data_IF_326204303169
#
_entry.id   IF_326204303169
#
_cell.length_a   1.000
_cell.length_b   1.000
_cell.length_c   1.000
_cell.angle_alpha   90.00
_cell.angle_beta   90.00
_cell.angle_gamma   90.00
#
_symmetry.space_group_name_H-M   'P 1'
#
loop_
_entity.id
_entity.type
_entity.pdbx_description
1 polymer ?
#
# COMPACT_ATOMS: atom_id res chain seq x y z
N UNK A 1 23.26 9.36 -3.41
CA UNK A 1 22.90 8.22 -2.69
C UNK A 1 23.65 7.29 -2.65
N UNK A 2 23.55 6.71 -1.48
CA UNK A 2 24.55 5.39 -1.05
C UNK A 2 24.97 3.98 -1.72
N UNK A 3 25.74 3.36 -1.39
CA UNK A 3 25.67 1.62 -1.19
C UNK A 3 24.33 1.03 -0.99
N UNK A 4 23.48 1.29 -0.25
CA UNK A 4 22.69 0.80 0.24
C UNK A 4 21.48 0.56 -0.61
N UNK A 5 21.53 2.34 -1.37
CA UNK A 5 20.34 2.40 -2.48
C UNK A 5 20.60 1.65 -3.96
N UNK A 6 21.77 1.39 -4.48
CA UNK A 6 22.24 0.67 -4.89
C UNK A 6 21.62 -0.95 -5.19
N UNK A 7 22.33 -0.76 -3.72
CA UNK A 7 21.54 -2.78 -3.35
C UNK A 7 20.34 -2.89 -3.56
N UNK A 8 19.28 -1.90 -2.70
CA UNK A 8 18.08 -2.26 -2.83
C UNK A 8 17.52 -1.42 -4.67
N UNK A 9 17.89 -1.04 -5.48
CA UNK A 9 17.72 -0.86 -6.90
C UNK A 9 18.11 -2.35 -7.89
N UNK A 10 19.07 -2.89 -7.07
CA UNK A 10 19.31 -3.81 -8.05
C UNK A 10 18.56 -5.20 -7.55
N UNK A 11 18.36 -5.39 -6.24
CA UNK A 11 16.75 -6.18 -6.03
C UNK A 11 15.50 -6.07 -6.66
N UNK A 12 15.38 -4.71 -6.75
CA UNK A 12 14.13 -4.37 -7.05
C UNK A 12 14.50 -4.34 -9.37
N UNK A 13 15.38 -4.66 -9.34
CA UNK A 13 15.34 -4.91 -11.11
C UNK A 13 15.40 -6.35 -11.08
N UNK A 14 16.02 -7.19 -10.14
CA UNK A 14 16.06 -8.19 -10.15
C UNK A 14 14.48 -9.03 -10.15
N UNK A 15 13.96 -8.86 -9.11
CA UNK A 15 12.10 -8.69 -9.04
C UNK A 15 11.24 -8.69 -9.78
N UNK A 16 11.67 -7.32 -10.56
CA UNK A 16 10.91 -7.32 -11.53
C UNK A 16 11.57 -8.16 -13.32
N UNK A 17 12.53 -8.30 -13.20
CA UNK A 17 12.73 -9.21 -14.47
C UNK A 17 12.47 -10.69 -14.15
N UNK A 18 12.07 -11.34 -12.66
CA UNK A 18 11.67 -12.60 -12.21
C UNK A 18 10.24 -12.48 -12.37
N UNK A 19 9.64 -11.13 -12.19
CA UNK A 19 8.00 -11.14 -12.42
C UNK A 19 7.69 -11.18 -13.79
N UNK A 20 8.49 -10.69 -14.82
CA UNK A 20 8.37 -10.98 -15.94
C UNK A 20 8.59 -12.06 -16.48
N UNK A 21 9.67 -12.78 -15.96
CA UNK A 21 10.64 -13.90 -17.01
C UNK A 21 9.80 -14.92 -16.68
N UNK A 22 9.16 -14.92 -15.37
CA UNK A 22 7.87 -15.77 -15.28
C UNK A 22 6.87 -16.36 -14.02
N UNK A 23 7.49 -15.28 -12.74
CA UNK A 23 6.53 -15.44 -11.96
C UNK A 23 4.94 -14.97 -11.84
N UNK A 24 5.01 -14.14 -12.67
CA UNK A 24 3.54 -13.91 -13.63
C UNK A 24 2.48 -14.93 -13.98
N UNK A 25 3.15 -16.52 -14.10
CA UNK A 25 2.23 -17.27 -14.65
C UNK A 25 1.68 -18.24 -13.47
N UNK A 26 2.08 -18.00 -11.91
CA UNK A 26 1.62 -19.00 -10.76
C UNK A 26 1.19 -17.27 -10.08
N UNK A 27 -0.61 -17.81 -9.99
CA UNK A 27 -1.47 -16.18 -9.41
C UNK A 27 -0.62 -16.16 -7.48
N UNK A 28 -0.12 -16.94 -7.08
CA UNK A 28 -0.05 -16.58 -5.63
C UNK A 28 1.77 -16.25 -5.59
N UNK A 29 2.51 -16.41 -6.58
CA UNK A 29 3.52 -15.87 -6.79
C UNK A 29 3.87 -14.65 -7.13
N UNK A 30 3.20 -14.52 -8.47
CA UNK A 30 2.90 -13.22 -9.08
C UNK A 30 2.52 -11.85 -8.32
N UNK A 31 1.08 -12.37 -7.28
CA UNK A 31 0.65 -11.44 -6.39
C UNK A 31 2.04 -11.09 -5.36
N UNK A 32 2.67 -11.78 -4.71
CA UNK A 32 3.51 -11.82 -3.79
C UNK A 32 4.87 -10.95 -4.59
N UNK A 33 5.32 -11.28 -5.69
CA UNK A 33 6.00 -10.29 -6.27
C UNK A 33 6.07 -9.20 -6.56
N UNK A 34 4.80 -8.85 -7.01
CA UNK A 34 4.09 -7.51 -7.60
C UNK A 34 4.31 -6.89 -5.68
N UNK A 35 3.61 -7.61 -4.82
CA UNK A 35 3.81 -6.59 -3.79
C UNK A 35 5.41 -6.75 -3.09
N UNK A 36 6.00 -7.55 -3.32
CA UNK A 36 7.38 -7.08 -2.92
C UNK A 36 7.91 -6.03 -3.74
N UNK A 37 8.02 -5.71 -5.30
CA UNK A 37 8.24 -4.54 -5.98
C UNK A 37 8.02 -3.57 -5.31
N UNK A 38 6.54 -3.44 -4.82
CA UNK A 38 6.07 -2.30 -4.21
C UNK A 38 6.76 -1.94 -2.55
N UNK A 39 6.56 -2.50 -1.98
CA UNK A 39 7.44 -2.65 -0.66
C UNK A 39 8.98 -2.26 -0.97
N UNK A 40 9.31 -3.16 -2.23
CA UNK A 40 10.84 -2.38 -2.39
C UNK A 40 11.14 -1.23 -2.71
N UNK A 41 10.23 -1.02 -3.51
CA UNK A 41 10.31 0.62 -4.31
C UNK A 41 10.04 1.62 -3.05
N UNK A 42 9.13 1.29 -2.02
CA UNK A 42 9.17 2.39 -0.59
C UNK A 42 10.06 2.42 0.06
N UNK A 43 11.11 1.05 0.18
CA UNK A 43 12.48 1.42 1.00
C UNK A 43 13.54 1.83 0.34
N UNK A 44 13.41 1.61 -1.09
CA UNK A 44 14.31 2.81 -2.09
C UNK A 44 14.17 3.93 -1.86
N UNK A 45 13.10 4.47 -1.82
CA UNK A 45 12.04 5.77 -2.03
C UNK A 45 13.04 6.31 -0.28
N UNK A 46 12.69 5.83 0.54
CA UNK A 46 13.46 6.03 2.16
C UNK A 46 14.93 6.00 2.21
N UNK A 47 15.27 5.00 1.30
CA UNK A 47 17.03 5.41 1.14
C UNK A 47 17.24 6.67 0.40
N UNK A 48 16.75 7.16 -0.78
CA UNK A 48 17.14 8.47 -1.57
C UNK A 48 16.79 9.29 -0.72
N UNK A 49 15.77 9.79 0.54
CA UNK A 49 15.63 10.43 1.22
C UNK A 49 17.16 10.92 2.71
N UNK A 50 17.31 9.48 2.69
CA UNK A 50 18.55 10.01 3.63
C UNK A 50 18.35 8.48 4.48
N UNK A 51 19.48 7.62 4.79
CA UNK A 51 19.30 6.24 5.35
C UNK A 51 19.30 6.83 6.48
N UNK A 52 18.35 5.95 7.70
CA UNK A 52 18.01 6.06 9.03
C UNK A 52 19.30 6.20 9.94
N UNK A 53 19.91 6.56 10.84
CA UNK A 53 20.55 6.68 11.24
C UNK A 53 20.96 5.54 12.34
N UNK A 54 19.87 4.87 12.84
CA UNK A 54 19.48 4.40 13.99
C UNK A 54 18.80 3.06 13.74
N UNK A 55 18.85 1.56 13.89
CA UNK A 55 18.08 0.25 13.79
C UNK A 55 16.44 0.84 14.39
N UNK A 56 16.19 1.76 15.45
CA UNK A 56 15.27 1.71 15.74
C UNK A 56 14.30 3.09 14.44
N UNK A 57 15.08 3.66 14.00
CA UNK A 57 14.38 4.66 12.62
C UNK A 57 14.25 3.68 11.47
N UNK A 58 14.53 2.39 10.97
CA UNK A 58 14.25 1.71 10.23
C UNK A 58 12.77 0.88 10.93
N UNK A 59 12.32 0.87 11.93
CA UNK A 59 11.57 -0.12 12.08
C UNK A 59 10.05 0.67 11.27
N UNK A 60 9.70 1.88 11.40
CA UNK A 60 8.58 2.40 10.59
C UNK A 60 8.35 2.01 9.30
N UNK A 61 9.91 2.41 8.49
CA UNK A 61 9.88 1.74 7.33
C UNK A 61 9.65 0.42 6.70
N UNK A 62 10.21 -0.24 7.74
CA UNK A 62 9.91 -1.74 7.60
C UNK A 62 8.91 -2.64 7.23
N UNK A 63 8.22 -1.41 8.69
CA UNK A 63 6.73 -1.81 8.88
C UNK A 63 5.57 -1.42 7.85
N UNK A 64 6.20 0.10 6.69
CA UNK A 64 5.11 0.59 6.35
C UNK A 64 5.37 -0.44 4.69
N UNK A 65 6.90 -0.81 4.31
CA UNK A 65 7.05 -1.91 3.62
C UNK A 65 6.43 -3.37 3.26
N UNK A 66 6.50 -3.88 4.30
CA UNK A 66 6.27 -4.80 4.84
C UNK A 66 4.57 -4.95 4.46
N UNK A 67 3.88 -3.57 5.41
CA UNK A 67 2.58 -3.79 5.49
C UNK A 67 2.16 -3.29 3.92
N UNK A 68 2.42 -2.62 3.42
CA UNK A 68 2.18 -2.28 1.57
C UNK A 68 2.45 -3.52 1.02
N UNK A 69 3.64 -4.92 1.26
CA UNK A 69 3.52 -5.75 0.26
C UNK A 69 2.49 -6.61 0.35
N UNK A 70 2.41 -6.99 1.54
CA UNK A 70 0.91 -7.84 2.19
C UNK A 70 -0.22 -7.30 1.91
N UNK A 71 -0.39 -5.97 1.99
CA UNK A 71 -1.68 -5.09 0.81
C UNK A 71 -1.71 -5.33 -0.38
N UNK A 72 -0.47 -5.40 -1.11
CA UNK A 72 -0.33 -5.24 -2.74
C UNK A 72 -0.97 -7.04 -2.64
N UNK A 73 0.13 -7.76 -2.16
CA UNK A 73 -0.31 -9.09 -2.09
C UNK A 73 -1.58 -9.45 -2.11
N UNK A 74 -2.26 -9.20 -1.29
CA UNK A 74 -3.91 -9.67 -0.54
C UNK A 74 -4.74 -9.02 -1.68
N UNK A 75 -4.68 -8.16 -1.84
CA UNK A 75 -5.93 -7.90 -3.24
C UNK A 75 -5.32 -8.40 -4.43
N UNK A 76 -3.85 -8.31 -4.69
CA UNK A 76 -3.71 -9.05 -6.42
C UNK A 76 -3.90 -10.57 -6.25
N UNK A 77 -3.89 -11.36 -5.37
CA UNK A 77 -4.03 -12.54 -5.12
C UNK A 77 -5.58 -12.84 -4.85
N UNK A 78 -6.55 -11.81 -4.68
CA UNK A 78 -7.73 -11.77 -4.90
C UNK A 78 -8.02 -11.45 -6.31
N UNK A 79 -7.91 -10.62 -6.76
CA UNK A 79 -8.05 -10.26 -8.49
C UNK A 79 -7.56 -11.76 -8.94
N UNK A 80 -6.19 -12.23 -8.90
CA UNK A 80 -6.14 -13.17 -9.54
C UNK A 80 -7.06 -14.78 -9.11
N UNK A 81 -7.79 -14.74 -8.03
CA UNK A 81 -8.42 -15.93 -8.25
C UNK A 81 -9.83 -15.40 -8.75
N UNK A 82 -10.09 -14.11 -8.57
CA UNK A 82 -11.57 -14.07 -9.45
C UNK A 82 -11.38 -13.87 -10.50
N UNK A 83 -10.37 -14.13 -11.49
CA UNK A 83 -10.37 -14.36 -12.67
C UNK A 83 -10.84 -15.90 -12.68
N UNK A 84 -10.76 -16.96 -11.87
CA UNK A 84 -11.52 -18.19 -11.92
C UNK A 84 -13.01 -18.43 -12.80
N UNK A 85 -13.08 -19.19 -13.05
CA UNK A 85 -14.69 -19.70 -13.19
C UNK A 85 -16.02 -19.28 -12.65
N UNK A 86 -15.41 -19.54 -11.12
CA UNK A 86 -16.01 -19.20 -10.13
C UNK A 86 -15.81 -17.89 -9.06
N UNK A 87 -16.95 -17.25 -8.63
CA UNK A 87 -15.73 -16.25 -7.69
C UNK A 87 -16.10 -16.88 -6.41
N UNK A 88 -14.69 -16.62 -5.70
CA UNK A 88 -14.56 -17.44 -4.61
C UNK A 88 -15.15 -16.79 -3.24
N UNK A 89 -16.15 -17.03 -3.20
CA UNK A 89 -17.13 -16.60 -1.98
C UNK A 89 -16.06 -16.66 -0.54
N UNK A 90 -14.64 -16.72 -0.16
CA UNK A 90 -14.61 -17.17 1.09
C UNK A 90 -13.98 -15.93 1.47
N UNK A 91 -13.44 -16.69 2.93
CA UNK A 91 -12.90 -15.03 4.59
C UNK A 91 -11.80 -14.18 3.61
N UNK A 92 -11.54 -14.52 2.33
CA UNK A 92 -9.87 -14.11 1.54
C UNK A 92 -10.25 -12.66 1.36
N UNK A 93 -11.34 -12.32 1.08
CA UNK A 93 -11.59 -10.90 0.86
C UNK A 93 -11.69 -9.67 2.20
N UNK A 94 -11.17 -10.30 3.22
CA UNK A 94 -10.98 -9.25 4.19
C UNK A 94 -9.17 -9.66 4.68
N UNK A 95 -8.52 -10.05 3.70
CA UNK A 95 -6.97 -10.21 3.77
C UNK A 95 -6.95 -8.85 3.68
N UNK A 96 -6.71 -8.16 2.32
CA UNK A 96 -6.69 -6.47 2.61
C UNK A 96 -6.51 -5.58 3.71
N UNK A 97 -7.97 -5.99 4.25
CA UNK A 97 -8.39 -5.04 5.57
C UNK A 97 -7.47 -5.68 6.59
N UNK A 98 -7.50 -6.73 6.92
CA UNK A 98 -6.65 -7.16 8.23
C UNK A 98 -5.30 -7.08 7.98
N UNK A 99 -4.80 -7.00 6.87
CA UNK A 99 -3.44 -6.39 6.72
C UNK A 99 -2.83 -4.94 6.87
N UNK A 100 -4.05 -4.25 6.73
CA UNK A 100 -3.85 -2.56 6.73
C UNK A 100 -4.73 -2.33 8.56
N UNK A 101 -5.40 -3.24 9.15
CA UNK A 101 -5.90 -3.02 10.51
C UNK A 101 -4.66 -3.20 11.35
N UNK A 102 -3.88 -4.28 11.07
CA UNK A 102 -2.15 -4.20 11.71
C UNK A 102 -1.51 -3.41 11.25
N UNK A 103 -1.12 -3.12 10.42
CA UNK A 103 -0.37 -2.36 9.58
C UNK A 103 -0.11 -0.58 9.90
N UNK A 104 -1.35 -0.13 9.65
CA UNK A 104 -1.34 1.34 10.06
C UNK A 104 -1.55 1.66 11.52
N UNK A 105 -1.91 0.83 12.75
CA UNK A 105 -1.86 1.47 14.06
C UNK A 105 -0.14 0.83 14.68
N UNK A 106 0.30 0.14 13.89
CA UNK A 106 1.79 -0.60 14.62
C UNK A 106 3.15 0.51 13.52
N UNK A 107 2.33 0.82 12.63
CA UNK A 107 2.97 2.56 12.09
C UNK A 107 3.28 4.01 12.61
N UNK A 108 2.01 4.00 13.27
CA UNK A 108 1.58 4.88 13.99
C UNK A 108 2.37 5.11 15.26
N UNK A 109 2.17 4.18 16.00
CA UNK A 109 3.07 3.97 17.35
C UNK A 109 4.47 3.82 17.34
N UNK A 110 5.06 2.90 15.90
CA UNK A 110 6.72 3.01 15.90
C UNK A 110 6.92 4.78 15.06
N UNK A 111 6.17 5.24 14.96
CA UNK A 111 6.25 6.92 14.08
C UNK A 111 6.25 7.68 15.67
N UNK A 112 5.30 7.55 16.45
CA UNK A 112 5.14 8.65 17.64
C UNK A 112 6.19 8.40 18.78
N UNK A 113 7.06 7.36 18.84
CA UNK A 113 8.08 6.77 19.36
C UNK A 113 9.48 7.71 19.18
N UNK A 114 9.41 7.92 18.07
CA UNK A 114 10.72 8.80 17.04
C UNK A 114 10.44 9.96 16.98
N UNK A 115 9.05 10.54 16.44
CA UNK A 115 9.13 11.76 16.82
C UNK A 115 8.64 12.93 17.99
N UNK A 116 9.56 14.25 18.03
CA UNK A 116 8.54 15.25 18.91
C UNK A 116 7.05 14.94 19.02
N UNK A 117 6.46 15.58 20.54
CA UNK A 117 4.96 15.82 20.11
C UNK A 117 4.45 16.62 19.26
N UNK A 118 4.03 16.17 18.40
CA UNK A 118 2.92 17.32 17.53
C UNK A 118 1.59 16.50 17.20
N UNK A 119 0.45 17.70 17.38
CA UNK A 119 -0.51 17.55 17.77
C UNK A 119 -1.88 17.05 16.50
N UNK A 120 -0.78 18.17 15.53
CA UNK A 120 -1.62 18.14 14.27
C UNK A 120 -1.44 16.70 13.65
N UNK A 121 -0.26 16.63 13.59
CA UNK A 121 0.01 15.17 12.38
C UNK A 121 -0.49 13.61 12.68
N UNK A 122 -1.15 13.76 14.30
CA UNK A 122 -1.46 12.08 14.28
C UNK A 122 -2.72 12.38 14.52
N UNK A 123 -3.59 13.30 14.61
CA UNK A 123 -4.72 13.26 14.34
C UNK A 123 -5.47 13.23 12.72
N UNK A 124 -3.99 13.98 11.78
CA UNK A 124 -4.59 13.42 10.30
C UNK A 124 -4.06 12.08 9.94
N UNK A 125 -3.03 11.61 10.87
CA UNK A 125 -2.81 10.06 10.99
C UNK A 125 -4.49 9.29 10.59
N UNK A 126 -4.76 9.80 12.52
CA UNK A 126 -5.87 8.51 12.37
C UNK A 126 -6.61 8.70 11.46
N UNK A 127 -7.33 10.17 11.50
CA UNK A 127 -8.29 10.37 10.39
C UNK A 127 -7.98 9.71 9.11
N UNK A 128 -6.85 9.95 8.46
CA UNK A 128 -6.80 9.09 7.09
C UNK A 128 -6.65 7.07 7.19
N UNK A 129 -5.76 6.78 8.64
CA UNK A 129 -6.28 5.30 8.50
C UNK A 129 -7.43 4.69 8.89
N UNK A 130 -8.78 5.79 10.01
CA UNK A 130 -9.83 5.13 9.59
C UNK A 130 -10.62 5.39 8.12
N UNK A 131 -10.47 6.44 7.52
CA UNK A 131 -10.85 6.66 6.35
C UNK A 131 -10.39 5.53 5.11
N UNK A 132 -8.82 5.22 5.50
CA UNK A 132 -8.69 3.85 4.35
C UNK A 132 -8.97 2.69 4.72
N UNK A 133 -8.46 2.26 6.37
CA UNK A 133 -10.04 1.22 7.29
C UNK A 133 -11.07 0.83 6.85
N UNK A 134 -12.15 1.70 6.44
CA UNK A 134 -13.61 2.12 6.10
C UNK A 134 -13.39 1.81 4.87
N UNK A 135 -12.73 2.15 4.24
CA UNK A 135 -13.14 1.76 2.58
C UNK A 135 -12.35 0.62 2.17
N UNK A 136 -11.22 -0.59 2.74
CA UNK A 136 -10.74 -1.17 3.32
C UNK A 136 -11.92 -2.44 3.10
N UNK A 137 -12.92 -2.31 4.31
CA UNK A 137 -13.90 -2.78 4.96
C UNK A 137 -14.61 -3.07 3.56
N UNK A 138 -15.47 -1.47 3.43
CA UNK A 138 -16.71 -1.37 2.57
C UNK A 138 -16.35 -2.24 1.21
N UNK A 139 -14.93 -2.62 0.53
CA UNK A 139 -14.33 -3.35 -0.22
C UNK A 139 -14.41 -4.47 -0.26
N UNK A 140 -14.68 -5.10 0.70
CA UNK A 140 -14.07 -6.56 1.24
C UNK A 140 -15.57 -6.77 1.60
N UNK A 141 -16.39 -6.09 2.23
CA UNK A 141 -17.90 -6.37 2.67
C UNK A 141 -18.88 -5.75 1.86
N UNK A 142 -19.70 -5.20 1.99
CA UNK A 142 -20.88 -4.75 0.89
C UNK A 142 -20.40 -4.10 -0.47
N UNK A 143 -19.91 -3.85 -0.54
CA UNK A 143 -19.21 -3.33 -2.23
C UNK A 143 -18.94 -4.37 -3.09
N UNK A 144 -18.21 -5.52 -1.92
CA UNK A 144 -17.36 -6.92 -2.84
C UNK A 144 -18.37 -7.48 -3.25
N UNK A 145 -20.15 -7.66 -2.53
CA UNK A 145 -21.47 -8.31 -3.16
C UNK A 145 -21.89 -7.42 -4.13
N UNK A 146 -22.02 -6.16 -3.91
CA UNK A 146 -22.54 -5.20 -4.90
C UNK A 146 -22.00 -4.88 -6.38
N UNK A 147 -20.55 -4.96 -6.12
CA UNK A 147 -19.64 -4.65 -7.43
C UNK A 147 -18.94 -5.15 -8.75
N UNK A 148 -19.24 -5.28 -9.36
CA UNK A 148 -18.00 -5.82 -10.60
C UNK A 148 -16.88 -6.14 -9.70
N UNK A 149 -15.97 -7.19 -9.94
CA UNK A 149 -14.72 -7.39 -9.57
C UNK A 149 -14.00 -6.40 -9.85
N UNK A 150 -13.74 -6.04 -11.31
CA UNK A 150 -12.63 -4.97 -11.58
C UNK A 150 -13.29 -3.65 -10.95
N UNK A 151 -13.98 -3.53 -10.73
CA UNK A 151 -14.22 -1.81 -9.92
C UNK A 151 -14.00 -2.00 -8.62
N UNK A 152 -14.04 -3.11 -7.83
CA UNK A 152 -13.87 -3.31 -6.41
C UNK A 152 -12.26 -3.44 -6.07
N UNK A 153 -11.18 -4.03 -7.40
CA UNK A 153 -10.05 -3.68 -7.80
C UNK A 153 -9.13 -2.49 -7.57
N UNK A 154 -9.93 -1.53 -8.74
CA UNK A 154 -9.65 -0.55 -8.36
C UNK A 154 -10.03 0.28 -7.45
N UNK A 155 -10.77 -0.07 -6.38
CA UNK A 155 -10.81 0.34 -5.60
C UNK A 155 -9.91 0.37 -4.35
N UNK A 156 -9.73 -1.14 -4.38
CA UNK A 156 -8.22 -0.94 -3.80
C UNK A 156 -7.00 -0.49 -4.27
N UNK A 157 -7.18 -0.52 -5.46
CA UNK A 157 -5.93 0.75 -5.98
C UNK A 157 -5.96 1.97 -6.04
N UNK A 158 -6.82 2.63 -6.19
CA UNK A 158 -7.34 3.86 -5.27
C UNK A 158 -7.36 4.18 -3.66
N UNK A 159 -7.16 2.64 -2.81
CA UNK A 159 -7.19 3.39 -1.14
C UNK A 159 -5.87 3.18 -1.35
N UNK A 160 -4.80 2.23 -1.52
CA UNK A 160 -2.99 2.53 -1.50
C UNK A 160 -2.70 3.77 -1.85
N UNK A 161 -3.28 5.07 -2.46
CA UNK A 161 -3.08 6.39 -2.96
C UNK A 161 -2.69 6.56 -0.92
N UNK A 162 -4.21 6.28 -0.58
CA UNK A 162 -4.15 6.90 0.82
C UNK A 162 -3.71 6.34 2.09
N UNK A 163 -3.45 4.87 1.60
CA UNK A 163 -2.47 4.03 2.36
C UNK A 163 -1.16 4.76 2.30
N UNK A 164 -0.28 4.64 1.36
CA UNK A 164 0.62 5.91 1.13
C UNK A 164 0.47 7.31 1.84
N UNK A 165 -0.31 7.90 1.97
CA UNK A 165 -0.61 9.26 2.50
C UNK A 165 -0.16 9.23 4.08
N UNK A 166 -0.61 7.78 4.58
CA UNK A 166 -0.85 7.44 5.69
C UNK A 166 0.96 7.14 6.01
N UNK A 167 1.60 6.25 4.95
CA UNK A 167 2.97 6.14 5.66
C UNK A 167 3.77 7.45 5.12
N UNK A 168 3.57 8.26 4.36
CA UNK A 168 4.59 9.54 4.28
C UNK A 168 3.83 10.63 5.50
N UNK A 169 2.69 11.09 6.33
CA UNK A 169 2.44 11.13 7.45
C UNK A 169 3.19 10.92 8.57
N UNK A 170 3.72 9.69 8.41
CA UNK A 170 4.36 9.07 9.36
C UNK A 170 5.52 9.09 9.56
N UNK A 171 6.31 10.20 8.61
CA UNK A 171 7.73 10.32 8.03
C UNK A 171 7.71 11.65 8.59
N UNK A 172 7.10 12.05 9.47
CA UNK A 172 6.45 13.45 10.11
C UNK A 172 6.78 14.95 8.86
N UNK A 173 7.05 15.67 9.63
CA UNK A 173 6.87 17.45 8.23
C UNK A 173 7.20 17.20 7.48
N UNK A 174 8.23 16.46 7.24
CA UNK A 174 9.11 15.80 5.47
C UNK A 174 8.27 15.21 4.38
N UNK A 175 6.99 14.27 5.46
CA UNK A 175 5.67 13.79 4.11
C UNK A 175 4.89 14.37 4.22
N UNK A 176 4.65 15.73 4.78
CA UNK A 176 2.73 16.43 4.28
C UNK A 176 2.92 16.70 2.66
N UNK A 177 3.81 17.25 2.00
CA UNK A 177 3.54 17.81 0.82
C UNK A 177 3.53 16.51 0.38
N UNK A 178 4.03 15.42 -0.36
CA UNK A 178 3.93 14.04 -0.44
C UNK A 178 2.43 13.34 -0.27
N UNK A 179 2.10 13.33 1.23
CA UNK A 179 0.69 13.25 1.79
C UNK A 179 -0.85 13.58 0.93
N UNK A 180 -0.49 15.25 0.99
CA UNK A 180 -1.11 15.98 0.65
C UNK A 180 -1.59 15.80 -1.03
N UNK A 181 0.05 15.79 -1.64
CA UNK A 181 -0.32 15.09 -3.11
C UNK A 181 -0.97 13.72 -3.21
N UNK A 182 -1.05 12.72 -2.63
CA UNK A 182 -1.73 11.50 -2.75
C UNK A 182 -2.72 11.41 -2.46
N UNK A 183 -2.93 12.63 -1.08
CA UNK A 183 -4.86 12.31 -1.26
C UNK A 183 -5.57 13.43 -1.99
N UNK A 184 -4.76 13.88 -2.73
CA UNK A 184 -5.05 14.67 -3.71
C UNK A 184 -5.50 14.18 -5.50
N UNK A 185 -4.80 13.32 -5.22
CA UNK A 185 -4.55 12.29 -6.64
C UNK A 185 -5.76 11.17 -6.25
N UNK A 186 -5.76 10.90 -5.01
CA UNK A 186 -6.72 9.90 -4.69
C UNK A 186 -8.21 10.37 -5.06
N UNK A 187 -8.66 11.93 -4.65
CA UNK A 187 -9.81 12.53 -4.86
C UNK A 187 -10.06 12.92 -6.34
N UNK A 188 -8.66 12.85 -7.00
CA UNK A 188 -9.29 13.40 -8.69
C UNK A 188 -9.35 12.46 -9.24
N UNK A 189 -8.46 11.24 -9.13
CA UNK A 189 -8.65 10.11 -9.97
C UNK A 189 -10.01 8.98 -10.54
N UNK A 190 -10.88 8.99 -8.98
CA UNK A 190 -12.10 8.53 -9.96
C UNK A 190 -13.08 9.98 -10.70
N UNK A 191 -12.91 10.80 -10.83
CA UNK A 191 -13.23 12.26 -11.52
C UNK A 191 -13.45 12.04 -12.88
N UNK A 192 -11.51 11.24 -13.01
CA UNK A 192 -10.90 10.95 -14.55
C UNK A 192 -11.02 9.34 -14.83
N UNK A 193 -11.34 8.73 -14.06
CA UNK A 193 -11.32 7.20 -14.62
C UNK A 193 -13.02 7.10 -15.20
N UNK A 194 -14.58 7.77 -14.28
CA UNK A 194 -15.37 7.65 -14.99
C UNK A 194 -15.89 8.46 -16.48
N UNK A 195 -14.27 9.03 -16.80
CA UNK A 195 -14.34 9.24 -18.23
C UNK A 195 -13.86 8.47 -19.35
N UNK A 196 -12.93 8.27 -18.59
CA UNK A 196 -12.61 6.82 -19.68
C UNK A 196 -13.28 5.72 -19.74
N UNK A 197 -14.01 5.28 -18.81
CA UNK A 197 -14.95 4.14 -19.30
C UNK A 197 -16.27 4.01 -19.37
N UNK A 198 -16.44 5.15 -19.56
CA UNK A 198 -17.85 5.47 -20.53
C UNK A 198 -18.09 5.33 -22.32
N UNK A 199 -16.72 5.30 -22.43
CA UNK A 199 -16.50 4.62 -23.87
C UNK A 199 -16.26 3.25 -24.35
#
# INVERSE_FOLDING_TARGET
AGRPALHAAAVLAALIILYNGGAKRIPVVGALTMGLCRGMNLMLGALALGAPASIGQWLPVLLAAVGLTLYVAAFSALAAREMATEKPQGSLRWLPFAALLIVLPAVLVASTVQHPPQTLLPVAYVFLMVMTLMRAWLLGGVMYQLQPVPVTIGGHIRNLLMVQACFCLAAGLRGLLPALFFVLLACIFPRLAARFYSS
#
